data_IF_967313212081
#
_entry.id   IF_967313212081
#
_cell.length_a   1.000
_cell.length_b   1.000
_cell.length_c   1.000
_cell.angle_alpha   90.00
_cell.angle_beta   90.00
_cell.angle_gamma   90.00
#
_symmetry.space_group_name_H-M   'P 1'
#
loop_
_entity.id
_entity.type
_entity.pdbx_description
1 polymer ?
#
# COMPACT_ATOMS: atom_id res chain seq x y z
N UNK A 1 -4.07 55.63 -20.37
CA UNK A 1 -4.00 54.49 -18.82
C UNK A 1 -5.03 53.35 -19.83
N UNK A 2 -4.73 52.00 -20.02
CA UNK A 2 -5.29 51.01 -20.33
C UNK A 2 -4.91 49.74 -19.25
N UNK A 3 -5.73 49.59 -18.02
CA UNK A 3 -5.79 48.31 -17.57
C UNK A 3 -6.10 47.28 -18.38
N UNK A 4 -5.05 46.39 -18.12
CA UNK A 4 -4.79 44.74 -19.00
C UNK A 4 -5.58 44.20 -17.89
N UNK A 5 -6.97 43.76 -18.13
CA UNK A 5 -7.29 42.63 -17.69
C UNK A 5 -6.96 41.28 -18.19
N UNK A 6 -5.91 40.70 -17.38
CA UNK A 6 -5.25 39.84 -17.28
C UNK A 6 -6.26 38.28 -17.07
N UNK A 7 -6.76 37.84 -18.48
CA UNK A 7 -7.59 36.97 -18.30
C UNK A 7 -7.67 36.04 -17.42
N UNK A 8 -8.36 35.38 -16.27
CA UNK A 8 -8.52 34.35 -15.09
C UNK A 8 -9.08 33.30 -16.50
N UNK A 9 -8.54 32.41 -17.35
CA UNK A 9 -9.20 31.49 -18.30
C UNK A 9 -8.17 30.35 -18.36
N UNK A 10 -8.06 30.02 -17.27
CA UNK A 10 -6.90 28.31 -17.01
C UNK A 10 -7.71 27.39 -15.68
N UNK A 11 -8.78 28.16 -15.25
CA UNK A 11 -9.02 27.59 -13.89
C UNK A 11 -10.47 25.98 -14.21
N UNK A 12 -11.03 26.31 -15.31
CA UNK A 12 -12.31 25.67 -16.05
C UNK A 12 -12.09 23.75 -16.17
N UNK A 13 -10.55 23.77 -17.19
CA UNK A 13 -9.98 22.90 -17.23
C UNK A 13 -9.72 21.69 -16.28
N UNK A 14 -9.82 22.15 -14.91
CA UNK A 14 -9.50 20.87 -13.73
C UNK A 14 -10.72 20.86 -13.16
N UNK A 15 -12.13 20.79 -13.07
CA UNK A 15 -13.22 20.82 -12.55
C UNK A 15 -13.52 19.50 -12.32
N UNK A 16 -13.44 18.31 -13.35
CA UNK A 16 -13.76 16.99 -13.18
C UNK A 16 -12.73 16.52 -12.29
N UNK A 17 -11.50 16.76 -12.10
CA UNK A 17 -10.19 15.94 -11.53
C UNK A 17 -10.80 16.46 -10.04
N UNK A 18 -11.00 17.68 -9.68
CA UNK A 18 -11.08 17.98 -8.34
C UNK A 18 -12.73 17.70 -8.06
N UNK A 19 -13.26 17.47 -8.63
CA UNK A 19 -15.17 16.97 -8.13
C UNK A 19 -14.89 15.34 -7.75
N UNK A 20 -13.64 14.45 -8.42
CA UNK A 20 -13.62 13.26 -8.62
C UNK A 20 -12.94 13.64 -7.30
N UNK A 21 -11.89 14.07 -7.29
CA UNK A 21 -11.27 14.02 -5.40
C UNK A 21 -12.02 14.30 -4.59
N UNK A 22 -12.29 15.32 -4.51
CA UNK A 22 -13.59 15.55 -3.30
C UNK A 22 -15.02 14.61 -3.22
N UNK A 23 -15.04 13.74 -4.18
CA UNK A 23 -16.06 12.93 -4.28
C UNK A 23 -15.72 11.13 -3.53
N UNK A 24 -13.99 11.08 -4.65
CA UNK A 24 -13.66 10.29 -3.20
C UNK A 24 -13.43 10.31 -1.70
N UNK A 25 -12.82 11.49 -1.78
CA UNK A 25 -12.41 12.14 -0.24
C UNK A 25 -14.28 12.02 0.77
N UNK A 26 -14.98 12.46 0.32
CA UNK A 26 -15.95 12.13 0.66
C UNK A 26 -16.36 10.84 0.75
N UNK A 27 -16.02 9.93 0.20
CA UNK A 27 -16.61 8.45 -0.25
C UNK A 27 -16.06 7.65 0.81
N UNK A 28 -14.41 8.20 1.43
CA UNK A 28 -13.89 7.36 1.96
C UNK A 28 -13.79 7.78 3.38
N UNK A 29 -14.57 9.05 3.41
CA UNK A 29 -15.17 9.50 5.32
C UNK A 29 -16.53 8.79 5.55
N UNK A 30 -16.98 8.71 4.29
CA UNK A 30 -18.39 7.55 4.46
C UNK A 30 -18.12 6.23 5.26
N UNK A 31 -16.91 5.34 4.55
CA UNK A 31 -16.65 4.32 4.77
C UNK A 31 -16.18 3.92 6.36
N UNK A 32 -15.17 5.38 6.65
CA UNK A 32 -14.55 5.16 8.11
C UNK A 32 -16.01 5.63 9.33
N UNK A 33 -16.59 6.51 8.83
CA UNK A 33 -18.29 6.49 9.54
C UNK A 33 -19.02 5.06 9.55
N UNK A 34 -18.81 4.18 8.78
CA UNK A 34 -19.59 2.86 8.81
C UNK A 34 -18.96 1.79 9.15
N UNK A 35 -17.57 2.07 9.75
CA UNK A 35 -16.45 1.18 10.63
C UNK A 35 -16.88 1.43 11.96
N UNK A 36 -16.94 2.29 12.24
CA UNK A 36 -17.12 3.16 13.79
C UNK A 36 -18.34 2.61 14.62
N UNK A 37 -19.79 2.68 13.77
CA UNK A 37 -20.96 2.10 13.67
C UNK A 37 -20.77 0.83 14.25
N UNK A 38 -20.46 -0.23 13.98
CA UNK A 38 -20.75 -1.60 14.34
C UNK A 38 -19.43 -1.95 15.61
N UNK A 39 -18.96 -0.92 16.12
CA UNK A 39 -17.88 -1.76 17.32
C UNK A 39 -18.71 -0.66 18.33
N UNK A 40 -19.51 0.03 18.69
CA UNK A 40 -19.61 0.70 19.22
C UNK A 40 -21.48 0.43 20.23
N UNK A 41 -21.39 -0.39 21.29
CA UNK A 41 -22.63 -0.71 22.24
C UNK A 41 -22.62 1.32 22.61
N UNK A 42 -23.71 1.84 22.20
CA UNK A 42 -23.60 3.37 22.45
C UNK A 42 -24.55 3.39 23.64
N UNK A 43 -24.32 4.11 24.80
CA UNK A 43 -25.09 4.62 25.90
C UNK A 43 -25.82 5.82 25.41
N UNK A 44 -27.07 5.91 25.81
CA UNK A 44 -27.44 6.55 25.30
C UNK A 44 -27.74 7.89 25.20
N UNK A 45 -28.15 8.85 24.40
CA UNK A 45 -27.99 10.47 24.81
C UNK A 45 -26.76 11.04 24.67
N UNK A 46 -26.39 11.92 23.87
CA UNK A 46 -26.55 13.52 24.20
C UNK A 46 -26.43 14.20 22.47
N UNK A 47 -27.22 14.65 21.83
CA UNK A 47 -27.17 15.96 21.11
C UNK A 47 -26.41 15.81 19.99
N UNK A 48 -27.12 15.33 18.51
CA UNK A 48 -26.81 16.08 17.52
C UNK A 48 -26.33 17.62 16.96
N UNK A 49 -24.94 17.47 16.79
CA UNK A 49 -24.28 19.10 16.27
C UNK A 49 -23.43 18.33 15.17
N UNK A 50 -24.04 18.74 14.15
CA UNK A 50 -23.30 18.67 13.05
C UNK A 50 -22.83 17.57 11.76
N UNK A 51 -23.65 16.34 12.09
CA UNK A 51 -22.89 15.57 10.95
C UNK A 51 -23.50 15.80 9.72
N UNK A 52 -23.57 16.54 9.14
CA UNK A 52 -24.32 17.54 7.41
C UNK A 52 -23.56 16.98 6.63
N UNK A 53 -21.93 16.76 6.90
CA UNK A 53 -21.32 16.68 6.16
C UNK A 53 -20.66 14.84 5.23
N UNK A 54 -21.18 14.17 5.72
CA UNK A 54 -21.27 12.43 5.74
C UNK A 54 -21.98 12.01 4.67
N UNK A 55 -21.97 11.98 3.72
CA UNK A 55 -22.79 11.10 2.91
C UNK A 55 -23.59 9.85 3.53
N UNK A 56 -25.08 10.05 3.58
CA UNK A 56 -26.34 8.97 4.21
C UNK A 56 -26.00 7.46 3.36
N UNK A 57 -25.38 7.74 2.05
CA UNK A 57 -25.90 6.82 1.48
C UNK A 57 -24.40 6.02 0.50
N UNK A 58 -23.93 5.17 0.33
CA UNK A 58 -23.14 4.82 -1.11
C UNK A 58 -23.36 5.66 -2.03
N UNK A 59 -24.95 4.97 -2.17
CA UNK A 59 -24.90 5.56 -3.80
C UNK A 59 -24.84 7.60 -3.57
N UNK A 60 -25.65 8.24 -2.56
CA UNK A 60 -25.35 9.24 -2.59
C UNK A 60 -23.46 9.63 -2.50
N UNK A 61 -22.67 9.14 -1.94
CA UNK A 61 -21.42 9.70 -1.89
C UNK A 61 -21.21 9.20 -3.73
N UNK A 62 -21.41 8.38 -4.04
CA UNK A 62 -20.76 8.08 -5.70
C UNK A 62 -21.31 8.76 -6.63
N UNK A 63 -22.73 9.04 -6.91
CA UNK A 63 -23.59 10.05 -7.58
C UNK A 63 -22.58 10.69 -8.45
N UNK A 64 -22.01 11.96 -7.96
CA UNK A 64 -21.38 12.90 -8.62
C UNK A 64 -20.54 11.81 -9.89
N UNK A 65 -20.18 10.91 -9.00
CA UNK A 65 -19.15 10.14 -10.37
C UNK A 65 -19.94 9.57 -11.51
N UNK A 66 -21.11 8.84 -11.72
CA UNK A 66 -21.83 8.67 -12.60
C UNK A 66 -22.28 9.41 -13.19
N UNK A 67 -22.46 10.64 -12.51
CA UNK A 67 -22.60 11.92 -13.48
C UNK A 67 -21.44 12.31 -14.33
N UNK A 68 -20.20 11.95 -13.82
CA UNK A 68 -19.30 12.48 -14.44
C UNK A 68 -18.77 11.57 -15.67
N UNK A 69 -18.87 10.65 -15.08
CA UNK A 69 -18.08 9.56 -16.11
C UNK A 69 -19.08 8.13 -16.37
N UNK A 70 -20.63 8.25 -16.68
CA UNK A 70 -21.49 7.22 -16.70
C UNK A 70 -21.13 6.23 -16.06
N UNK A 71 -21.25 5.15 -17.62
CA UNK A 71 -20.68 3.56 -17.09
C UNK A 71 -19.52 3.46 -16.63
N UNK A 72 -18.52 4.21 -16.72
CA UNK A 72 -16.88 4.14 -16.85
C UNK A 72 -16.92 4.01 -14.64
N UNK A 73 -17.74 5.18 -14.97
CA UNK A 73 -17.85 5.10 -13.15
C UNK A 73 -18.33 3.74 -12.26
N UNK A 74 -19.77 3.53 -13.01
CA UNK A 74 -19.89 2.19 -12.21
C UNK A 74 -19.40 1.05 -11.97
N UNK A 75 -18.68 0.42 -13.73
CA UNK A 75 -17.38 -0.27 -13.85
C UNK A 75 -16.46 -0.07 -13.14
N UNK A 76 -15.72 0.86 -12.64
CA UNK A 76 -14.86 1.42 -11.81
C UNK A 76 -15.61 0.95 -9.90
N UNK A 77 -16.43 1.05 -9.77
CA UNK A 77 -16.99 0.66 -8.58
C UNK A 77 -17.39 -0.50 -8.83
N UNK A 78 -17.49 -1.76 -9.92
CA UNK A 78 -17.61 -2.42 -9.52
C UNK A 78 -16.14 -3.26 -9.54
N UNK A 79 -15.04 -2.75 -9.92
CA UNK A 79 -13.65 -3.20 -9.44
C UNK A 79 -13.38 -3.05 -8.53
N UNK A 80 -13.72 -1.65 -8.05
CA UNK A 80 -12.70 -1.47 -6.36
C UNK A 80 -13.83 -1.77 -5.46
N UNK A 81 -15.07 -1.89 -5.44
CA UNK A 81 -15.78 -2.08 -4.12
C UNK A 81 -16.22 -3.57 -4.24
N UNK A 82 -16.16 -4.24 -5.14
CA UNK A 82 -17.14 -5.61 -5.37
C UNK A 82 -16.33 -6.53 -6.20
N UNK A 83 -15.00 -6.24 -6.33
CA UNK A 83 -13.57 -7.40 -6.62
C UNK A 83 -13.99 -7.77 -8.02
N UNK A 84 -14.94 -6.67 -9.22
CA UNK A 84 -14.83 -8.03 -10.48
C UNK A 84 -13.90 -8.38 -11.16
N UNK A 85 -12.68 -7.45 -10.83
CA UNK A 85 -11.47 -7.39 -11.19
C UNK A 85 -10.24 -7.73 -9.95
N UNK A 86 -9.11 -8.40 -10.04
CA UNK A 86 -8.35 -8.01 -8.96
C UNK A 86 -7.44 -6.55 -8.83
N UNK A 87 -7.17 -6.51 -7.62
CA UNK A 87 -5.93 -4.59 -7.55
C UNK A 87 -5.41 -5.40 -6.70
N UNK A 88 -3.94 -5.09 -7.44
CA UNK A 88 -2.76 -5.40 -6.66
C UNK A 88 -1.87 -4.52 -6.81
N UNK A 89 -0.88 -3.83 -5.51
CA UNK A 89 -0.14 -3.16 -5.06
C UNK A 89 0.99 -4.28 -4.84
N UNK A 90 1.57 -3.61 -6.12
CA UNK A 90 3.45 -4.30 -5.96
C UNK A 90 4.20 -3.26 -5.21
N UNK A 91 5.04 -4.02 -4.05
CA UNK A 91 5.46 -3.18 -3.67
C UNK A 91 7.30 -3.53 -3.59
N UNK A 92 8.01 -3.13 -4.15
CA UNK A 92 9.10 -3.06 -3.93
C UNK A 92 9.68 -3.38 -2.56
N UNK A 93 10.69 -4.41 -2.71
CA UNK A 93 11.58 -4.39 -1.09
C UNK A 93 12.33 -3.56 -1.26
N UNK A 94 12.84 -2.64 -0.12
CA UNK A 94 13.93 -1.70 0.41
C UNK A 94 14.88 -2.80 0.82
N UNK A 95 15.75 -3.03 -0.07
CA UNK A 95 17.72 -3.99 0.35
C UNK A 95 17.56 -3.13 1.60
N UNK A 96 17.37 -3.54 2.80
CA UNK A 96 18.18 -2.96 4.04
C UNK A 96 19.86 -3.29 4.03
N UNK A 97 20.53 -2.86 3.00
CA UNK A 97 21.99 -2.71 3.60
C UNK A 97 22.50 -2.36 5.16
N UNK A 98 22.03 -3.75 5.51
CA UNK A 98 22.95 -4.08 7.21
C UNK A 98 24.14 -4.11 6.48
N UNK A 99 25.02 -2.94 6.34
CA UNK A 99 26.10 -2.61 6.82
C UNK A 99 26.95 -2.57 7.90
N UNK A 100 26.73 -3.32 8.62
CA UNK A 100 27.40 -3.55 10.09
C UNK A 100 28.59 -3.94 9.36
N UNK A 101 29.50 -2.51 9.27
CA UNK A 101 30.91 -2.69 9.36
C UNK A 101 31.66 -2.77 10.80
N UNK A 102 31.42 -3.58 11.07
CA UNK A 102 31.85 -3.54 13.20
C UNK A 102 33.55 -5.01 12.33
N UNK A 103 34.25 -4.04 11.56
CA UNK A 103 35.76 -4.37 11.26
C UNK A 103 36.58 -3.84 12.73
N UNK A 104 36.99 -4.57 14.26
CA UNK A 104 37.54 -4.45 14.54
C UNK A 104 38.64 -4.91 14.33
N UNK A 105 39.80 -4.72 13.48
CA UNK A 105 41.37 -4.76 13.62
C UNK A 105 42.36 -4.49 14.65
N UNK A 106 42.04 -5.65 15.65
CA UNK A 106 43.04 -5.82 17.00
C UNK A 106 44.21 -6.27 15.86
N UNK A 107 45.19 -5.98 15.32
CA UNK A 107 46.38 -6.52 14.82
C UNK A 107 47.37 -6.19 16.37
N UNK A 108 48.59 -6.90 16.29
CA UNK A 108 49.69 -7.02 17.86
C UNK A 108 49.44 -7.44 18.81
N UNK A 109 50.02 -9.00 18.65
CA UNK A 109 50.87 -9.74 19.54
C UNK A 109 51.44 -11.06 18.95
N UNK A 110 52.99 -10.82 19.71
CA UNK A 110 53.94 -11.23 18.83
C UNK A 110 54.46 -12.85 19.53
N UNK A 111 54.90 -13.90 18.51
CA UNK A 111 56.17 -14.36 18.87
C UNK A 111 56.01 -15.83 19.55
N UNK A 112 56.03 -17.41 19.28
CA UNK A 112 56.76 -18.06 19.69
C UNK A 112 56.67 -19.30 19.73
N UNK A 113 57.28 -20.21 18.50
CA UNK A 113 58.27 -21.63 18.56
C UNK A 113 58.03 -22.79 19.15
N UNK A 114 58.07 -23.83 18.38
CA UNK A 114 58.49 -25.50 18.82
C UNK A 114 57.31 -26.31 18.49
N UNK A 115 58.10 -27.46 17.29
CA UNK A 115 57.42 -28.42 16.76
C UNK A 115 57.32 -29.57 18.39
N UNK A 116 56.12 -30.44 18.27
CA UNK A 116 56.34 -31.75 18.08
C UNK A 116 55.36 -33.05 17.98
N UNK A 117 55.97 -34.29 17.08
CA UNK A 117 55.36 -35.02 16.59
C UNK A 117 54.52 -35.98 17.68
N UNK A 118 53.11 -37.03 16.97
CA UNK A 118 53.26 -38.21 17.25
C UNK A 118 52.86 -38.44 18.35
N UNK A 119 51.69 -39.31 18.78
CA UNK A 119 51.34 -40.72 18.62
C UNK A 119 49.42 -41.28 18.93
N UNK A 120 49.30 -42.03 18.04
CA UNK A 120 48.50 -43.41 18.61
C UNK A 120 47.10 -43.49 19.22
N UNK A 121 46.40 -43.63 18.61
CA UNK A 121 45.50 -44.97 19.26
C UNK A 121 44.08 -45.33 20.16
N UNK A 122 42.81 -45.36 19.17
CA UNK A 122 41.71 -46.32 19.69
C UNK A 122 41.49 -46.42 20.95
N UNK A 123 40.21 -46.58 21.36
CA UNK A 123 38.59 -47.50 21.71
C UNK A 123 37.73 -46.70 21.73
N UNK A 124 36.26 -46.83 21.27
CA UNK A 124 35.36 -48.03 21.25
C UNK A 124 34.32 -47.56 22.81
N UNK A 125 33.06 -48.03 22.54
CA UNK A 125 32.12 -47.85 23.48
C UNK A 125 31.22 -46.58 23.63
N UNK A 126 29.79 -46.80 23.12
CA UNK A 126 28.82 -47.10 23.73
C UNK A 126 27.91 -46.67 24.52
N UNK A 127 26.70 -46.88 24.13
CA UNK A 127 25.35 -46.43 25.10
C UNK A 127 25.53 -45.38 25.99
N UNK A 128 24.39 -44.76 26.61
CA UNK A 128 22.61 -44.65 26.20
C UNK A 128 22.06 -43.83 27.10
N UNK A 129 21.07 -43.38 26.50
CA UNK A 129 20.02 -43.22 27.36
C UNK A 129 19.79 -41.46 27.95
N UNK A 130 18.58 -40.94 26.98
CA UNK A 130 17.32 -40.12 27.65
C UNK A 130 17.30 -39.24 28.80
N UNK A 131 17.65 -37.90 28.46
CA UNK A 131 16.05 -37.28 29.92
C UNK A 131 16.40 -35.66 29.90
N UNK A 132 14.82 -35.59 28.61
CA UNK A 132 13.96 -33.93 29.35
C UNK A 132 13.60 -33.86 30.81
N UNK A 133 13.73 -32.92 31.27
CA UNK A 133 12.58 -32.05 31.71
C UNK A 133 12.49 -30.97 31.49
N UNK A 134 11.93 -30.46 30.86
CA UNK A 134 10.84 -28.81 30.68
C UNK A 134 10.69 -28.62 31.83
N UNK A 135 11.50 -27.14 31.69
CA UNK A 135 11.11 -25.97 32.98
C UNK A 135 10.96 -24.62 32.03
N UNK A 136 9.78 -24.44 32.43
CA UNK A 136 8.91 -23.21 31.78
C UNK A 136 9.57 -21.82 32.19
N UNK A 137 10.60 -21.16 30.88
CA UNK A 137 10.90 -19.58 31.27
C UNK A 137 9.94 -19.25 30.55
N UNK A 138 8.69 -18.49 31.27
CA UNK A 138 7.93 -17.37 30.75
C UNK A 138 9.02 -16.05 30.28
N UNK A 139 9.51 -15.66 28.95
CA UNK A 139 10.05 -14.49 28.51
C UNK A 139 8.44 -13.35 28.68
N UNK A 140 9.20 -12.81 29.32
CA UNK A 140 8.46 -11.69 28.76
C UNK A 140 8.84 -10.65 27.78
N UNK A 141 7.63 -11.40 27.09
CA UNK A 141 7.90 -10.16 25.30
C UNK A 141 6.54 -9.47 25.19
N UNK A 142 6.64 -8.05 25.90
CA UNK A 142 6.18 -6.95 25.75
C UNK A 142 6.99 -5.58 25.39
N UNK A 143 6.81 -5.04 24.65
CA UNK A 143 7.09 -3.35 24.09
C UNK A 143 8.21 -3.58 23.12
N UNK A 144 8.22 -4.36 22.25
CA UNK A 144 9.12 -3.88 21.19
C UNK A 144 8.35 -4.42 19.49
N UNK A 145 6.73 -4.44 19.86
CA UNK A 145 6.11 -4.74 18.42
C UNK A 145 5.77 -2.82 17.97
N UNK A 146 5.34 -1.96 18.60
CA UNK A 146 4.93 -1.27 18.13
C UNK A 146 5.96 -0.19 17.48
N UNK A 147 7.21 0.03 17.52
CA UNK A 147 8.12 0.66 16.76
C UNK A 147 8.89 0.24 15.30
N UNK A 148 8.92 -1.28 15.36
CA UNK A 148 8.64 -1.88 13.61
C UNK A 148 7.45 -1.52 12.98
N UNK A 149 5.99 -1.34 13.76
CA UNK A 149 5.02 -1.42 12.45
C UNK A 149 4.76 -0.24 11.90
N UNK A 150 5.25 0.53 12.86
CA UNK A 150 5.14 2.31 12.70
C UNK A 150 6.39 2.60 11.35
N UNK A 151 7.48 1.68 11.58
CA UNK A 151 8.87 2.67 11.00
C UNK A 151 8.62 1.56 9.54
N UNK A 152 8.12 0.43 9.60
CA UNK A 152 7.29 -0.35 8.11
C UNK A 152 6.53 0.14 7.68
N UNK A 153 5.40 1.18 8.06
CA UNK A 153 4.68 1.97 7.29
C UNK A 153 5.39 3.08 6.69
N UNK A 154 5.74 3.18 7.18
CA UNK A 154 7.34 4.77 6.92
C UNK A 154 8.06 4.45 5.46
N UNK A 155 8.49 3.10 5.65
CA UNK A 155 9.74 2.65 4.31
C UNK A 155 9.13 2.47 3.51
N UNK A 156 7.21 1.75 3.45
CA UNK A 156 6.25 1.22 2.39
C UNK A 156 5.72 2.90 1.72
N UNK A 157 6.26 3.68 2.05
CA UNK A 157 5.63 4.99 1.53
C UNK A 157 7.01 5.36 0.49
N UNK A 158 7.95 5.25 0.29
CA UNK A 158 9.20 5.21 -0.19
C UNK A 158 9.48 4.28 -1.09
N UNK A 159 8.66 3.19 -1.51
CA UNK A 159 9.00 2.12 -2.09
C UNK A 159 8.65 2.38 -3.27
N UNK A 160 9.02 2.21 -4.74
CA UNK A 160 8.27 1.59 -5.83
C UNK A 160 7.19 1.10 -5.71
N UNK A 161 6.13 1.36 -6.37
CA UNK A 161 5.10 0.69 -6.01
C UNK A 161 4.79 0.46 -7.66
N UNK A 162 4.32 -0.48 -8.16
CA UNK A 162 3.21 -1.14 -9.50
C UNK A 162 1.85 -1.64 -9.16
N UNK A 163 0.60 -1.31 -10.03
CA UNK A 163 -0.59 -1.46 -9.35
C UNK A 163 -0.99 -2.34 -10.78
N UNK A 164 -1.64 -3.20 -10.37
CA UNK A 164 -2.19 -4.44 -11.63
C UNK A 164 -3.58 -4.09 -11.40
N UNK A 165 -4.73 -3.78 -12.23
CA UNK A 165 -5.94 -3.17 -11.83
C UNK A 165 -6.70 -4.16 -13.28
N UNK A 166 -6.89 -5.22 -12.68
CA UNK A 166 -7.37 -6.34 -14.04
C UNK A 166 -6.02 -6.97 -14.96
N UNK A 167 -6.38 -6.56 -15.72
CA UNK A 167 -5.47 -7.57 -17.25
C UNK A 167 -4.53 -6.26 -16.76
N UNK A 168 -4.16 -4.93 -16.30
CA UNK A 168 -3.30 -3.77 -17.02
C UNK A 168 -2.52 -3.12 -15.62
N UNK A 169 -1.29 -3.00 -15.97
CA UNK A 169 -0.35 -2.77 -15.09
C UNK A 169 0.04 -1.18 -15.38
N UNK A 170 -0.13 -0.84 -14.48
CA UNK A 170 0.50 0.78 -13.79
C UNK A 170 1.06 1.21 -13.41
N UNK A 171 1.79 2.25 -13.81
CA UNK A 171 2.90 3.01 -13.06
C UNK A 171 2.53 3.41 -11.93
N UNK A 172 1.28 4.76 -12.03
CA UNK A 172 0.80 5.59 -11.46
C UNK A 172 -0.60 5.76 -11.17
N UNK A 173 -1.73 6.16 -10.68
CA UNK A 173 -2.87 6.52 -10.38
C UNK A 173 -3.31 7.41 -10.91
N UNK A 174 -2.31 7.98 -11.90
CA UNK A 174 -2.87 8.99 -12.53
C UNK A 174 -2.61 8.96 -14.48
N UNK A 175 -2.26 7.29 -14.72
CA UNK A 175 -2.06 7.18 -16.26
C UNK A 175 -2.47 5.55 -16.59
N UNK A 176 -2.95 5.10 -17.41
CA UNK A 176 -3.36 3.50 -17.65
C UNK A 176 -3.29 3.55 -19.24
N UNK A 177 -2.27 2.40 -19.71
CA UNK A 177 -1.99 1.90 -20.90
C UNK A 177 -3.15 1.54 -22.01
N UNK A 178 -4.06 1.69 -20.90
CA UNK A 178 -5.60 0.90 -22.21
C UNK A 178 -5.97 1.68 -23.17
N UNK A 179 -6.39 0.83 -23.77
CA UNK A 179 -7.28 1.50 -25.19
C UNK A 179 -7.99 2.66 -25.39
N UNK A 180 -8.88 2.41 -24.33
CA UNK A 180 -9.54 3.18 -23.49
C UNK A 180 -9.13 4.61 -23.54
N UNK A 181 -8.13 4.33 -22.32
CA UNK A 181 -7.18 5.69 -22.13
C UNK A 181 -7.08 6.89 -23.51
N UNK A 182 -6.17 5.81 -24.38
CA UNK A 182 -5.38 6.26 -25.03
C UNK A 182 -6.71 7.10 -26.31
N UNK A 183 -7.42 6.22 -26.42
CA UNK A 183 -8.75 6.90 -27.21
C UNK A 183 -9.28 8.16 -26.82
N UNK A 184 -8.96 8.64 -25.65
CA UNK A 184 -9.97 9.52 -24.85
C UNK A 184 -9.26 10.75 -24.90
N UNK A 185 -7.49 10.49 -24.87
CA UNK A 185 -6.68 11.25 -24.72
C UNK A 185 -6.26 12.42 -25.97
N UNK A 186 -6.51 11.44 -27.26
CA UNK A 186 -6.68 11.85 -28.12
C UNK A 186 -7.67 12.20 -28.92
N UNK A 187 -8.65 11.92 -28.45
CA UNK A 187 -10.18 12.81 -28.88
C UNK A 187 -10.64 14.03 -28.04
N UNK A 188 -9.54 14.65 -27.07
CA UNK A 188 -9.65 15.75 -26.32
C UNK A 188 -11.20 14.96 -25.84
N UNK A 189 -11.77 14.43 -25.63
CA UNK A 189 -12.97 14.50 -24.57
C UNK A 189 -12.50 15.19 -23.19
N UNK A 190 -13.27 15.92 -22.52
CA UNK A 190 -12.55 16.82 -21.39
C UNK A 190 -12.40 16.07 -20.13
N UNK A 191 -12.64 14.16 -20.63
CA UNK A 191 -12.81 13.55 -19.30
C UNK A 191 -11.61 12.53 -19.16
N UNK A 192 -10.35 12.47 -18.37
CA UNK A 192 -9.09 11.81 -18.67
C UNK A 192 -9.13 11.03 -18.05
N UNK A 193 -10.48 10.14 -17.85
CA UNK A 193 -10.21 8.38 -17.15
C UNK A 193 -10.86 7.37 -17.48
N UNK A 194 -10.22 6.58 -17.27
CA UNK A 194 -10.68 4.69 -18.08
C UNK A 194 -11.37 4.23 -16.50
N UNK A 195 -11.80 3.49 -16.49
CA UNK A 195 -12.14 2.24 -15.75
C UNK A 195 -10.96 1.94 -14.62
N UNK A 196 -10.22 1.46 -15.19
CA UNK A 196 -8.63 1.05 -14.25
C UNK A 196 -8.09 2.20 -13.09
N UNK A 197 -8.21 3.37 -14.17
CA UNK A 197 -7.73 4.56 -12.84
C UNK A 197 -8.40 4.85 -11.60
N UNK A 198 -9.94 5.07 -12.35
CA UNK A 198 -10.92 5.81 -11.49
C UNK A 198 -11.09 4.46 -10.17
N UNK A 199 -10.99 3.09 -10.95
CA UNK A 199 -10.90 1.96 -10.02
C UNK A 199 -9.89 1.79 -8.73
N UNK A 200 -8.36 2.08 -8.90
CA UNK A 200 -7.44 2.39 -8.53
C UNK A 200 -7.52 3.39 -7.52
N UNK A 201 -7.77 4.81 -7.83
CA UNK A 201 -7.70 6.00 -7.33
C UNK A 201 -8.88 5.69 -6.15
N UNK A 202 -10.37 4.87 -6.17
CA UNK A 202 -10.96 4.81 -5.26
C UNK A 202 -10.30 3.72 -4.08
N UNK A 203 -9.81 2.76 -4.72
CA UNK A 203 -8.99 1.75 -3.62
C UNK A 203 -7.66 2.39 -2.82
N UNK A 204 -7.35 3.20 -3.10
CA UNK A 204 -5.88 3.85 -3.06
C UNK A 204 -6.44 4.70 -1.98
N UNK A 205 -7.71 5.43 -1.82
CA UNK A 205 -8.42 6.46 -0.86
C UNK A 205 -9.30 6.29 -0.14
N UNK A 206 -9.59 4.58 0.06
CA UNK A 206 -10.06 3.98 0.95
C UNK A 206 -8.85 3.68 2.10
N UNK A 207 -7.91 2.97 1.15
CA UNK A 207 -6.64 2.62 2.32
C UNK A 207 -5.99 3.44 2.57
N UNK A 208 -6.11 4.89 2.32
CA UNK A 208 -5.47 6.14 2.78
C UNK A 208 -6.34 6.41 4.29
N UNK A 209 -7.35 5.79 4.53
CA UNK A 209 -8.04 5.93 6.06
C UNK A 209 -7.80 5.19 6.74
N UNK A 210 -7.04 3.89 6.35
CA UNK A 210 -6.88 2.69 7.10
C UNK A 210 -7.17 1.94 7.58
N UNK A 211 -9.06 1.88 6.64
CA UNK A 211 -9.70 1.01 6.36
C UNK A 211 -9.23 -0.48 5.71
N UNK A 212 -9.07 -1.18 6.39
CA UNK A 212 -8.82 -2.64 5.52
C UNK A 212 -10.02 -2.59 4.20
N UNK A 213 -9.43 -3.17 3.25
CA UNK A 213 -10.14 -3.34 2.16
C UNK A 213 -10.09 -4.86 1.51
N UNK A 214 -10.91 -5.84 1.50
CA UNK A 214 -10.87 -6.96 0.79
C UNK A 214 -9.85 -7.33 -0.55
N UNK A 215 -10.47 -5.89 -2.03
CA UNK A 215 -10.47 -6.28 -2.94
C UNK A 215 -9.05 -5.83 -3.62
N UNK A 216 -8.53 -4.88 -2.35
CA UNK A 216 -7.09 -4.45 -2.84
C UNK A 216 -5.65 -5.36 -2.01
N UNK A 217 -5.31 -5.87 -2.64
CA UNK A 217 -4.19 -7.08 -2.21
C UNK A 217 -2.83 -5.82 -2.12
N UNK A 218 -1.64 -5.98 -1.26
CA UNK A 218 -0.12 -5.58 -1.32
C UNK A 218 0.60 -7.21 -1.20
N UNK A 219 1.47 -6.76 -2.22
CA UNK A 219 2.57 -7.77 -2.68
C UNK A 219 3.74 -7.26 -2.51
N UNK A 220 4.73 -7.66 -1.29
CA UNK A 220 6.01 -7.18 -1.04
C UNK A 220 6.86 -8.22 -2.11
N UNK A 221 7.44 -7.20 -3.10
CA UNK A 221 8.35 -8.06 -4.01
C UNK A 221 9.75 -7.62 -4.43
N UNK A 222 10.52 -8.64 -4.73
CA UNK A 222 12.17 -8.77 -4.72
C UNK A 222 12.13 -7.80 -5.70
N UNK A 223 13.53 -7.02 -5.84
CA UNK A 223 13.76 -5.88 -6.93
C UNK A 223 14.02 -6.71 -8.18
N UNK A 224 14.13 -7.65 -8.34
CA UNK A 224 14.38 -8.46 -9.75
C UNK A 224 12.77 -9.13 -10.05
N UNK A 225 11.94 -9.19 -8.70
CA UNK A 225 10.32 -9.41 -9.38
C UNK A 225 9.95 -8.30 -9.64
N UNK A 226 10.29 -7.12 -9.38
CA UNK A 226 10.15 -6.13 -9.64
C UNK A 226 9.83 -5.71 -11.11
N UNK A 227 11.32 -5.89 -11.32
CA UNK A 227 11.66 -5.66 -12.78
C UNK A 227 11.52 -6.70 -13.93
N UNK A 228 11.08 -7.82 -13.35
CA UNK A 228 10.57 -8.78 -14.23
C UNK A 228 8.72 -8.04 -14.55
N UNK A 229 8.69 -7.73 -13.76
CA UNK A 229 7.02 -7.12 -13.90
C UNK A 229 7.04 -5.66 -14.36
N UNK A 230 7.60 -4.71 -14.06
CA UNK A 230 7.88 -3.46 -14.81
C UNK A 230 8.26 -4.08 -16.46
N UNK A 231 9.01 -5.14 -17.21
CA UNK A 231 9.61 -5.43 -18.12
C UNK A 231 8.20 -6.45 -18.89
N UNK A 232 7.48 -6.56 -18.09
CA UNK A 232 6.23 -7.17 -19.00
C UNK A 232 5.12 -6.12 -19.09
N UNK A 233 5.30 -5.46 -18.69
CA UNK A 233 4.27 -4.36 -18.65
C UNK A 233 4.50 -2.91 -19.37
N UNK A 234 5.33 -3.14 -20.24
CA UNK A 234 5.80 -2.15 -21.56
C UNK A 234 5.61 -3.14 -22.85
#
# INVERSE_FOLDING_TARGET
MSMAMTGFSRAAEDYPALITRAVLDAYAQYVVAGSHSSDALRPDGVVDAEAHDVPKSIEEALAPLEILYGKTALSAIGIALHGTEPVIRYVERAEADFSDDESVKTADDDVGCVHREAQRARSSGADAVSSTPRSNAVSQQGDQESAAAVSSQSAVQRARCLYQVGEHTLFSPYYCPCSAYAYQSIQRQEVWCCKHMLALQLALRIEATGVVQDNLSVRIVSPAEYEQLLLRSL
#
